data_IF_357605829235
#
_entry.id   IF_357605829235
#
_cell.length_a   1.000
_cell.length_b   1.000
_cell.length_c   1.000
_cell.angle_alpha   90.00
_cell.angle_beta   90.00
_cell.angle_gamma   90.00
#
_symmetry.space_group_name_H-M   'P 1'
#
loop_
_entity.id
_entity.type
_entity.pdbx_description
1 polymer ?
#
# COMPACT_ATOMS: atom_id res chain seq x y z
N UNK A 1 -18.35 -2.20 -6.38
CA UNK A 1 -18.84 -0.81 -4.77
C UNK A 1 -17.87 -0.63 -4.61
N UNK A 2 -17.39 1.20 -4.50
CA UNK A 2 -16.56 1.31 -3.82
C UNK A 2 -16.59 1.87 -2.63
N UNK A 3 -15.72 1.10 -1.48
CA UNK A 3 -15.93 1.39 -0.03
C UNK A 3 -14.81 2.12 0.02
N UNK A 4 -14.78 3.19 0.32
CA UNK A 4 -13.85 4.53 0.72
C UNK A 4 -14.37 4.41 2.66
N UNK A 5 -13.31 3.79 2.74
CA UNK A 5 -12.90 3.37 4.30
C UNK A 5 -11.63 4.39 4.98
N UNK A 6 -12.72 5.73 4.95
CA UNK A 6 -11.81 6.63 6.07
C UNK A 6 -12.02 6.52 7.43
N UNK A 7 -11.46 6.03 8.43
CA UNK A 7 -11.63 5.51 9.49
C UNK A 7 -10.26 6.30 9.81
N UNK A 8 -9.99 6.84 10.53
CA UNK A 8 -8.95 7.80 11.14
C UNK A 8 -8.45 6.84 12.52
N UNK A 9 -8.82 6.13 12.70
CA UNK A 9 -7.97 5.23 14.04
C UNK A 9 -7.99 4.00 12.86
N UNK A 10 -7.94 3.73 12.07
CA UNK A 10 -8.05 2.05 11.52
C UNK A 10 -6.52 2.54 10.95
N UNK A 11 -5.17 1.58 12.42
CA UNK A 11 -3.90 1.33 12.01
C UNK A 11 -4.05 0.15 11.03
N UNK A 12 -4.90 -0.83 11.02
CA UNK A 12 -4.54 -2.05 10.10
C UNK A 12 -5.85 -2.30 9.67
N UNK A 13 -5.47 -2.82 8.00
CA UNK A 13 -6.51 -3.35 6.84
C UNK A 13 -5.81 -4.48 6.29
N UNK A 14 -7.12 -5.66 6.89
CA UNK A 14 -6.50 -6.61 5.72
C UNK A 14 -6.97 -6.57 4.52
N UNK A 15 -7.69 -6.28 4.07
CA UNK A 15 -7.39 -6.43 2.32
C UNK A 15 -8.55 -5.29 2.32
N UNK A 16 -7.92 -4.25 0.56
CA UNK A 16 -8.76 -3.37 0.06
C UNK A 16 -8.69 -3.73 -1.57
N UNK A 17 -10.03 -3.99 -1.90
CA UNK A 17 -10.54 -3.88 -3.06
C UNK A 17 -11.19 -2.54 -3.34
N UNK A 18 -10.63 -1.74 -4.55
CA UNK A 18 -10.86 -0.71 -4.89
C UNK A 18 -10.11 0.09 -5.56
N UNK A 19 -10.21 1.03 -6.39
CA UNK A 19 -9.49 1.80 -7.58
C UNK A 19 -8.19 2.88 -6.60
N UNK A 20 -8.67 3.39 -5.74
CA UNK A 20 -7.81 4.13 -5.05
C UNK A 20 -7.75 3.62 -3.32
N UNK A 21 -6.89 3.75 -2.86
CA UNK A 21 -6.35 3.64 -1.10
C UNK A 21 -6.06 5.11 -0.90
N UNK A 22 -6.38 5.80 0.01
CA UNK A 22 -5.60 7.10 -0.08
C UNK A 22 -5.47 6.99 2.00
N UNK A 23 -4.54 6.99 2.40
CA UNK A 23 -4.93 6.93 3.81
C UNK A 23 -3.06 7.57 4.55
N UNK A 24 -3.22 8.34 5.73
CA UNK A 24 -2.25 9.02 6.11
C UNK A 24 -1.76 8.25 7.69
N UNK A 25 -2.43 7.29 8.03
CA UNK A 25 -2.42 6.96 9.18
C UNK A 25 -2.29 5.26 9.15
N UNK A 26 -2.44 4.43 8.17
CA UNK A 26 -1.96 2.93 8.19
C UNK A 26 -1.14 2.85 8.43
N UNK A 27 -0.96 1.96 8.50
CA UNK A 27 0.91 1.27 9.23
C UNK A 27 0.58 -0.38 8.59
N UNK A 28 -0.36 -1.21 8.92
CA UNK A 28 -0.40 -2.27 7.90
C UNK A 28 -1.31 -2.69 7.24
N UNK A 29 -1.30 -2.84 6.01
CA UNK A 29 -2.11 -3.49 5.05
C UNK A 29 -1.82 -5.09 4.62
N UNK A 30 -2.69 -5.47 4.60
CA UNK A 30 -2.37 -7.20 3.91
C UNK A 30 -2.32 -7.34 2.44
N UNK A 31 -3.42 -6.64 2.54
CA UNK A 31 -3.82 -7.07 0.69
C UNK A 31 -4.37 -6.00 0.16
N UNK A 32 -3.51 -5.37 -1.18
CA UNK A 32 -4.25 -4.28 -1.93
C UNK A 32 -4.49 -4.74 -3.01
N UNK A 33 -5.45 -5.24 -3.80
CA UNK A 33 -5.95 -4.61 -5.40
C UNK A 33 -7.24 -3.92 -5.94
N UNK A 34 -5.86 -2.65 -6.54
CA UNK A 34 -6.86 -1.79 -7.15
C UNK A 34 -5.80 -1.33 -7.70
N UNK A 35 -5.99 0.28 -8.54
CA UNK A 35 -4.87 1.26 -9.33
C UNK A 35 -4.08 1.64 -8.61
N UNK A 36 -4.78 2.14 -7.52
CA UNK A 36 -3.10 3.20 -6.44
C UNK A 36 -3.31 3.47 -5.47
N UNK A 37 -1.97 3.12 -5.09
CA UNK A 37 -2.12 3.06 -3.20
C UNK A 37 -1.38 4.48 -2.65
N UNK A 38 -1.53 5.30 -2.32
CA UNK A 38 -1.01 6.37 -1.62
C UNK A 38 -0.84 7.13 -0.27
N UNK A 39 0.07 6.63 0.41
CA UNK A 39 0.30 6.54 1.95
C UNK A 39 1.77 7.24 2.08
N UNK A 40 1.48 7.64 3.68
CA UNK A 40 2.38 8.90 4.58
C UNK A 40 3.32 8.33 5.28
N UNK A 41 2.72 6.72 5.74
CA UNK A 41 3.14 5.94 6.83
C UNK A 41 3.12 4.76 7.30
N UNK A 42 2.53 3.92 6.13
CA UNK A 42 2.45 2.39 5.51
C UNK A 42 3.60 1.99 6.18
N UNK A 43 3.93 1.50 7.07
CA UNK A 43 5.18 0.23 7.07
C UNK A 43 5.13 -1.56 6.35
N UNK A 44 3.57 -1.86 6.63
CA UNK A 44 4.15 -3.16 5.76
C UNK A 44 2.71 -3.37 4.76
N UNK A 45 3.19 -3.59 3.78
CA UNK A 45 2.08 -4.20 2.61
C UNK A 45 2.66 -5.30 2.49
N UNK A 46 1.88 -6.48 2.48
CA UNK A 46 2.09 -7.76 1.58
C UNK A 46 1.81 -8.20 0.32
N UNK A 47 0.94 -7.72 0.27
CA UNK A 47 0.27 -8.17 -1.44
C UNK A 47 0.08 -6.82 -2.17
N UNK A 48 0.61 -5.92 -3.37
CA UNK A 48 0.03 -5.48 -3.78
C UNK A 48 0.12 -5.66 -5.53
N UNK A 49 -1.46 -5.63 -6.08
CA UNK A 49 -1.94 -5.81 -7.15
C UNK A 49 -2.54 -4.12 -7.57
N UNK A 50 -1.43 -3.42 -8.65
CA UNK A 50 -2.05 -2.40 -9.12
C UNK A 50 -0.89 -1.53 -10.61
N UNK A 51 -1.04 -0.63 -10.52
CA UNK A 51 -0.11 0.49 -11.03
C UNK A 51 0.64 1.42 -10.78
N UNK A 52 0.13 2.05 -9.10
CA UNK A 52 1.20 2.71 -8.91
C UNK A 52 1.04 2.63 -7.13
N UNK A 53 1.80 2.83 -6.90
CA UNK A 53 2.30 2.72 -4.72
C UNK A 53 3.36 3.75 -4.76
N UNK A 54 2.89 4.97 -4.01
CA UNK A 54 3.92 5.77 -3.45
C UNK A 54 3.25 5.63 -1.96
N UNK A 55 4.38 5.61 -1.17
CA UNK A 55 4.79 5.80 0.30
C UNK A 55 6.30 6.02 1.08
N UNK A 56 6.39 7.37 1.65
CA UNK A 56 7.02 7.57 2.04
C UNK A 56 7.88 6.79 3.39
N UNK A 57 6.83 6.04 3.39
CA UNK A 57 7.76 5.24 4.72
C UNK A 57 7.57 3.80 4.67
N UNK A 58 7.72 3.30 3.58
CA UNK A 58 7.26 1.91 3.52
C UNK A 58 8.07 0.94 3.84
N UNK A 59 8.33 0.11 4.46
CA UNK A 59 9.54 -0.52 5.16
C UNK A 59 9.65 -2.16 4.41
N UNK A 60 8.07 -2.45 4.17
CA UNK A 60 8.72 -3.63 4.08
C UNK A 60 7.10 -3.93 2.36
N UNK A 61 7.51 -4.62 1.56
CA UNK A 61 7.02 -4.80 0.17
C UNK A 61 7.02 -6.25 0.18
N UNK A 62 6.28 -7.16 0.22
CA UNK A 62 6.89 -9.09 -0.04
C UNK A 62 6.58 -9.40 -1.14
N UNK A 63 5.12 -8.66 -2.03
CA UNK A 63 4.67 -9.69 -3.17
C UNK A 63 3.92 -8.48 -4.53
N UNK A 64 4.58 -8.24 -5.63
CA UNK A 64 4.31 -7.21 -5.87
C UNK A 64 3.85 -7.77 -7.82
N UNK A 65 2.57 -7.86 -7.97
CA UNK A 65 2.00 -8.43 -9.12
C UNK A 65 1.28 -7.33 -10.28
N UNK A 66 1.74 -7.63 -11.43
CA UNK A 66 1.74 -6.84 -12.49
C UNK A 66 2.55 -5.98 -12.67
N UNK A 67 3.06 -4.82 -14.13
CA UNK A 67 3.64 -3.96 -14.35
C UNK A 67 3.63 -2.51 -12.97
N UNK A 68 4.06 -2.50 -11.91
CA UNK A 68 4.12 -1.75 -11.17
C UNK A 68 5.14 -0.68 -11.17
N UNK A 69 4.72 0.74 -11.47
CA UNK A 69 5.68 1.99 -11.66
C UNK A 69 5.07 2.21 -9.82
N UNK A 70 6.63 1.48 -8.92
CA UNK A 70 6.83 1.81 -7.39
C UNK A 70 7.83 3.02 -7.31
N UNK A 71 7.12 4.13 -6.88
CA UNK A 71 7.61 5.48 -6.26
C UNK A 71 8.07 5.14 -4.72
N UNK A 72 8.67 3.91 -4.36
CA UNK A 72 9.06 3.99 -3.04
C UNK A 72 10.54 4.80 -2.68
N UNK A 73 10.39 5.80 -2.04
CA UNK A 73 11.50 6.33 -1.24
C UNK A 73 12.22 5.67 0.23
N UNK A 74 11.65 4.77 -0.08
CA UNK A 74 12.41 3.51 1.01
C UNK A 74 13.62 2.78 0.44
N UNK A 75 14.46 2.76 1.28
CA UNK A 75 16.02 1.82 1.21
C UNK A 75 15.39 0.53 0.94
N UNK A 76 15.44 0.21 -0.34
CA UNK A 76 15.53 -0.86 -1.05
C UNK A 76 16.10 -1.77 -0.39
N UNK A 77 15.74 -2.88 0.42
CA UNK A 77 16.51 -4.08 1.26
C UNK A 77 16.89 -4.86 -0.09
N UNK A 78 18.39 -4.53 -0.22
CA UNK A 78 19.09 -4.60 -1.40
C UNK A 78 19.06 -6.53 -1.15
N UNK A 79 18.07 -7.43 -2.35
CA UNK A 79 18.66 -8.85 -2.00
C UNK A 79 19.67 -9.06 -3.08
N UNK A 80 20.62 -9.66 -2.18
CA UNK A 80 22.45 -10.21 -2.69
C UNK A 80 21.80 -11.71 -2.58
#
# INVERSE_FOLDING_TARGET
>A
MVRLIKDDRLRTLATFDGKTLKDDRLRTLATFDGKTLKDDRLRTLATFDGKTLKDDRLRTLATVDGSVSIVIIAFAARIF
#
